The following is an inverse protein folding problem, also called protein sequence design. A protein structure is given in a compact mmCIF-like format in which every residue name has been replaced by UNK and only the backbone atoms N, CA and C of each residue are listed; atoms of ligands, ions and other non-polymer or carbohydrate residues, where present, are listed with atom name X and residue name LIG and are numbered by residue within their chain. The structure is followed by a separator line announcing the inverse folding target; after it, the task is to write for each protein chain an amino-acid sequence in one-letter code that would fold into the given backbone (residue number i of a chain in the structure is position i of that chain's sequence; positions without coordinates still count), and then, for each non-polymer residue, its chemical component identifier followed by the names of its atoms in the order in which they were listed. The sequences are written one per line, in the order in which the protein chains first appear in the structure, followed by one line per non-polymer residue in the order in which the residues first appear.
data_IF_563418325260
#
_entry.id   IF_563418325260
#
_cell.length_a   1.000
_cell.length_b   1.000
_cell.length_c   1.000
_cell.angle_alpha   90.00
_cell.angle_beta   90.00
_cell.angle_gamma   90.00
#
_symmetry.space_group_name_H-M   'P 1'
#
loop_
_entity.id
_entity.type
_entity.pdbx_description
1 polymer ?
#
# COMPACT_ATOMS: atom_id res chain seq x y z
N UNK A 1 16.78 3.63 3.16
CA UNK A 1 15.41 3.17 1.95
C UNK A 1 14.84 4.52 2.63
N UNK A 2 14.44 5.48 1.41
CA UNK A 2 13.34 6.35 1.66
C UNK A 2 11.97 6.17 2.40
N UNK A 3 11.37 6.76 3.56
CA UNK A 3 9.98 6.14 3.79
C UNK A 3 9.27 6.97 2.92
N UNK A 4 8.15 6.53 2.07
CA UNK A 4 7.45 7.81 1.41
C UNK A 4 6.16 7.75 2.41
N UNK A 5 6.27 8.90 2.92
CA UNK A 5 4.96 9.35 3.63
C UNK A 5 3.65 10.11 2.46
N UNK A 6 2.64 9.24 2.33
CA UNK A 6 1.64 9.84 1.80
C UNK A 6 1.18 10.76 2.68
N UNK A 7 0.74 12.21 1.86
CA UNK A 7 0.48 13.27 2.77
C UNK A 7 -1.51 13.05 2.68
N UNK A 8 -1.93 12.37 1.95
CA UNK A 8 -3.18 11.54 2.38
C UNK A 8 -3.55 10.57 3.68
N UNK A 9 -4.97 10.27 4.38
CA UNK A 9 -5.07 9.56 5.42
C UNK A 9 -6.07 8.28 4.61
N UNK A 10 -4.86 7.41 4.85
CA UNK A 10 -5.84 6.03 4.71
C UNK A 10 -5.95 5.52 6.14
N UNK A 11 -7.04 4.42 5.74
CA UNK A 11 -7.49 3.23 6.76
C UNK A 11 -6.83 2.95 7.46
N UNK A 12 -5.76 2.74 7.38
CA UNK A 12 -4.27 2.03 8.46
C UNK A 12 -4.76 3.67 9.88
N UNK A 13 -5.22 4.38 9.68
CA UNK A 13 -4.89 5.37 10.39
C UNK A 13 -6.41 4.46 11.50
N UNK A 14 -7.46 4.15 10.87
CA UNK A 14 -8.28 3.40 12.02
C UNK A 14 -7.90 1.82 12.61
N UNK A 15 -7.04 1.15 11.88
CA UNK A 15 -6.14 0.35 12.41
C UNK A 15 -5.48 0.66 13.65
N UNK A 16 -4.51 1.72 13.37
CA UNK A 16 -4.47 2.37 14.51
C UNK A 16 -4.85 2.16 15.53
N UNK A 17 -5.64 3.49 15.48
CA UNK A 17 -6.24 4.28 16.33
C UNK A 17 -7.83 2.79 17.46
N UNK A 18 -8.07 2.16 16.51
CA UNK A 18 -9.16 1.19 16.76
C UNK A 18 -8.87 -0.33 17.20
N UNK A 19 -8.10 -0.23 15.87
CA UNK A 19 -7.54 -2.10 15.90
C UNK A 19 -6.26 -2.21 16.62
N UNK A 20 -5.67 -0.82 17.08
CA UNK A 20 -3.89 -1.27 18.42
C UNK A 20 -3.05 -1.98 17.30
N UNK A 21 -3.19 -1.79 16.52
CA UNK A 21 -2.13 -2.58 15.44
C UNK A 21 -1.05 -1.88 15.05
N UNK A 22 0.13 -2.03 15.56
CA UNK A 22 1.13 -0.76 15.02
C UNK A 22 1.93 -1.08 13.90
N UNK A 23 2.05 -2.31 13.60
CA UNK A 23 3.04 -2.97 12.19
C UNK A 23 1.86 -3.26 11.59
N UNK A 24 0.76 -1.80 11.17
CA UNK A 24 0.12 -1.95 9.53
C UNK A 24 1.06 -0.21 8.70
N UNK A 25 0.87 -1.01 7.71
CA UNK A 25 1.42 0.10 6.37
C UNK A 25 0.38 -0.17 5.41
N UNK A 26 0.54 0.52 4.61
CA UNK A 26 -0.29 0.73 3.44
C UNK A 26 0.79 0.10 2.23
N UNK A 27 0.41 -0.21 1.59
CA UNK A 27 0.81 -0.92 0.14
C UNK A 27 0.45 -1.07 -0.94
N UNK A 28 0.90 -0.61 -2.46
CA UNK A 28 0.23 -0.90 -3.48
C UNK A 28 0.65 0.11 -4.57
N UNK A 29 1.27 -0.37 -6.03
CA UNK A 29 1.93 0.07 -7.05
C UNK A 29 0.83 1.24 -7.65
N UNK A 30 1.29 2.36 -8.19
CA UNK A 30 0.95 3.69 -8.62
C UNK A 30 0.97 4.28 -8.29
N UNK A 31 0.61 6.22 -8.77
CA UNK A 31 1.83 7.10 -8.80
C UNK A 31 0.52 7.73 -7.46
N UNK A 32 1.47 8.22 -6.99
CA UNK A 32 0.32 8.96 -6.11
C UNK A 32 -0.37 9.90 -6.27
N UNK A 33 0.71 11.26 -6.89
CA UNK A 33 0.05 12.61 -7.29
C UNK A 33 -0.87 12.50 -8.49
N UNK A 34 -1.24 11.19 -9.07
CA UNK A 34 -1.93 10.87 -9.47
C UNK A 34 -3.41 10.74 -8.96
N UNK A 35 -3.35 10.13 -8.18
CA UNK A 35 -4.23 9.77 -7.11
C UNK A 35 -5.54 10.79 -7.42
N UNK A 36 -6.44 10.72 -7.67
CA UNK A 36 -8.13 11.34 -8.23
C UNK A 36 -8.28 12.00 -8.59
N UNK A 37 -7.24 12.20 -9.57
CA UNK A 37 -6.87 13.07 -10.94
C UNK A 37 -7.70 12.07 -12.22
N UNK A 38 -8.44 13.12 -13.36
CA UNK A 38 -9.01 11.91 -14.47
C UNK A 38 -8.01 11.32 -14.95
N UNK A 39 -6.44 11.03 -15.12
CA UNK A 39 -6.04 10.46 -16.06
C UNK A 39 -5.00 9.56 -14.56
N UNK A 40 -5.51 9.02 -13.28
CA UNK A 40 -5.22 8.27 -12.73
C UNK A 40 -4.97 6.71 -13.87
N UNK A 41 -3.33 6.00 -13.47
CA UNK A 41 -3.46 5.03 -13.99
C UNK A 41 -2.26 3.78 -13.18
N UNK A 42 -1.97 2.89 -13.28
CA UNK A 42 -1.01 1.85 -13.22
C UNK A 42 -0.83 0.71 -14.29
N UNK A 43 0.71 0.61 -14.38
CA UNK A 43 0.93 -0.24 -14.83
C UNK A 43 0.46 -1.07 -14.68
N UNK A 44 -0.07 -2.38 -15.82
CA UNK A 44 -0.23 -3.71 -16.05
C UNK A 44 0.74 -4.70 -15.01
N UNK A 45 2.06 -4.14 -15.21
CA UNK A 45 3.26 -5.05 -15.02
C UNK A 45 3.61 -4.94 -13.21
N UNK A 46 3.33 -3.43 -12.81
CA UNK A 46 3.63 -3.38 -11.52
C UNK A 46 1.93 -3.45 -10.66
N UNK A 47 1.08 -3.54 -11.10
CA UNK A 47 0.10 -4.47 -10.35
C UNK A 47 0.64 -5.87 -10.46
N UNK A 48 0.94 -6.66 -11.56
CA UNK A 48 1.35 -8.44 -11.42
C UNK A 48 2.57 -8.35 -10.59
N UNK A 49 3.34 -7.78 -10.28
CA UNK A 49 4.66 -7.33 -9.66
C UNK A 49 4.11 -7.25 -7.92
N UNK A 50 3.24 -6.47 -7.99
CA UNK A 50 2.99 -5.98 -6.50
C UNK A 50 2.15 -6.88 -5.96
N UNK A 51 1.03 -8.22 -6.49
CA UNK A 51 0.32 -8.80 -6.19
C UNK A 51 1.42 -9.38 -5.83
N UNK A 52 2.83 -10.10 -6.46
CA UNK A 52 3.74 -11.12 -6.42
C UNK A 52 4.34 -10.85 -4.87
N UNK A 53 4.72 -9.54 -4.59
CA UNK A 53 5.20 -8.96 -3.31
C UNK A 53 4.17 -9.46 -1.98
N UNK A 54 2.72 -9.00 -2.28
CA UNK A 54 1.84 -9.04 -1.21
C UNK A 54 1.71 -10.54 -0.65
N UNK A 55 1.88 -11.60 -2.15
CA UNK A 55 1.96 -13.19 -1.85
C UNK A 55 2.73 -13.78 -1.14
N UNK A 56 4.48 -13.30 -1.23
CA UNK A 56 5.72 -13.43 -0.43
C UNK A 56 5.51 -12.80 0.40
N UNK A 57 4.91 -11.86 1.47
CA UNK A 57 4.80 -10.97 2.41
C UNK A 57 3.98 -11.85 3.42
N UNK A 58 2.61 -12.32 2.50
CA UNK A 58 1.33 -13.08 3.27
C UNK A 58 2.10 -14.31 3.43
N UNK A 59 2.96 -15.13 3.35
CA UNK A 59 3.87 -16.44 2.98
C UNK A 59 4.71 -16.11 4.21
N UNK A 60 5.20 -15.09 4.42
CA UNK A 60 6.63 -14.97 5.30
C UNK A 60 5.74 -14.82 6.45
N UNK A 61 4.78 -14.27 6.43
CA UNK A 61 4.07 -13.86 8.09
C UNK A 61 2.75 -14.82 8.79
N UNK A 62 2.71 -16.02 7.80
CA UNK A 62 1.64 -16.94 8.24
C UNK A 62 1.91 -18.48 7.83
N UNK A 63 3.02 -18.52 6.89
CA UNK A 63 3.66 -19.50 6.88
C UNK A 63 4.95 -20.53 7.52
#
# INVERSE_FOLDING_TARGET
PDYVVSPGTYDQKHIDRIGRLKNCIAYGPGILDLAHQPDEWVGVQDMEDSAGVMALVLKELLG
#
